data_IF_019370610423
#
_entry.id   IF_019370610423
#
_cell.length_a   1.000
_cell.length_b   1.000
_cell.length_c   1.000
_cell.angle_alpha   90.00
_cell.angle_beta   90.00
_cell.angle_gamma   90.00
#
_symmetry.space_group_name_H-M   'P 1'
#
loop_
_entity.id
_entity.type
_entity.pdbx_description
1 polymer ?
#
# COMPACT_ATOMS: atom_id res chain seq x y z
N UNK A 1 -66.29 -32.27 27.30
CA UNK A 1 -65.75 -31.30 27.22
C UNK A 1 -64.19 -31.08 26.97
N UNK A 2 -63.74 -31.49 25.38
CA UNK A 2 -62.23 -31.58 24.57
C UNK A 2 -62.28 -30.36 24.95
N UNK A 3 -60.31 -30.10 25.53
CA UNK A 3 -59.98 -29.20 25.05
C UNK A 3 -58.94 -29.28 23.72
N UNK A 4 -59.18 -28.60 23.28
CA UNK A 4 -58.24 -28.69 21.42
C UNK A 4 -56.62 -27.56 22.18
N UNK A 5 -55.51 -28.58 21.94
CA UNK A 5 -54.81 -27.92 21.56
C UNK A 5 -53.74 -27.26 20.46
N UNK A 6 -53.46 -25.73 20.44
CA UNK A 6 -53.30 -25.09 19.20
C UNK A 6 -52.24 -25.15 19.46
N UNK A 7 -50.71 -26.14 18.42
CA UNK A 7 -49.45 -26.31 18.20
C UNK A 7 -49.35 -24.73 17.25
N UNK A 8 -48.44 -23.81 18.07
CA UNK A 8 -47.86 -22.79 17.30
C UNK A 8 -46.60 -23.44 16.57
N UNK A 9 -46.44 -23.69 15.14
CA UNK A 9 -45.47 -23.49 14.47
C UNK A 9 -44.67 -22.31 14.53
N UNK A 10 -43.78 -22.07 15.45
CA UNK A 10 -42.39 -21.01 15.11
C UNK A 10 -41.63 -21.31 14.21
N UNK A 11 -41.85 -20.82 13.10
CA UNK A 11 -40.70 -20.68 11.88
C UNK A 11 -39.17 -20.24 12.79
N UNK A 12 -38.52 -20.61 12.76
CA UNK A 12 -37.41 -19.55 12.89
C UNK A 12 -36.52 -19.33 11.61
N UNK A 13 -36.52 -18.25 10.85
CA UNK A 13 -35.49 -17.72 9.66
C UNK A 13 -34.20 -17.80 10.69
N UNK A 14 -33.90 -18.88 9.71
CA UNK A 14 -31.99 -18.91 9.97
C UNK A 14 -31.35 -18.26 8.91
N UNK A 15 -30.99 -17.18 8.99
CA UNK A 15 -30.04 -16.24 8.03
C UNK A 15 -28.80 -16.97 8.05
N UNK A 16 -28.69 -17.48 6.78
CA UNK A 16 -27.39 -17.73 6.54
C UNK A 16 -26.88 -16.23 6.40
N UNK A 17 -25.44 -16.13 7.04
CA UNK A 17 -24.75 -15.00 6.67
C UNK A 17 -23.35 -15.96 5.93
N UNK A 18 -23.53 -15.18 4.51
CA UNK A 18 -22.25 -15.58 3.80
C UNK A 18 -21.35 -14.73 3.73
N UNK A 19 -20.56 -15.45 4.45
CA UNK A 19 -19.02 -14.85 4.70
C UNK A 19 -18.23 -15.16 3.63
N UNK A 20 -18.29 -13.65 2.99
CA UNK A 20 -17.87 -13.81 1.78
C UNK A 20 -16.44 -13.97 1.49
N UNK A 21 -15.36 -14.39 1.24
CA UNK A 21 -14.05 -14.39 1.36
C UNK A 21 -13.61 -13.38 0.72
N UNK A 22 -13.14 -12.50 1.79
CA UNK A 22 -12.53 -11.31 0.95
C UNK A 22 -11.03 -11.69 0.28
N UNK A 23 -11.36 -11.59 -1.18
CA UNK A 23 -9.81 -12.00 -2.16
C UNK A 23 -8.66 -10.44 -2.07
N UNK A 24 -7.43 -11.22 -1.98
CA UNK A 24 -6.64 -10.38 -2.28
C UNK A 24 -6.78 -9.38 -3.34
N UNK A 25 -6.31 -8.43 -3.86
CA UNK A 25 -6.42 -7.57 -4.52
C UNK A 25 -4.83 -7.56 -5.68
N UNK A 26 -4.78 -7.74 -6.42
CA UNK A 26 -3.62 -7.75 -7.86
C UNK A 26 -3.15 -6.56 -8.08
N UNK A 27 -2.19 -6.37 -8.36
CA UNK A 27 -2.03 -5.25 -9.19
C UNK A 27 -2.02 -5.10 -10.93
N UNK A 28 -2.93 -4.44 -11.35
CA UNK A 28 -3.21 -4.30 -12.61
C UNK A 28 -2.76 -3.38 -13.18
N UNK A 29 -2.40 -3.61 -14.67
CA UNK A 29 -1.83 -2.32 -15.42
C UNK A 29 -0.18 -2.16 -15.39
N UNK A 30 0.22 -2.82 -14.66
CA UNK A 30 1.85 -2.93 -14.25
C UNK A 30 2.39 -3.51 -15.56
N UNK A 31 2.79 -2.84 -16.37
CA UNK A 31 3.88 -3.34 -17.60
C UNK A 31 5.64 -3.25 -17.81
N UNK A 32 5.51 -2.30 -16.79
CA UNK A 32 6.99 -2.50 -16.57
C UNK A 32 7.46 -2.57 -14.83
N UNK A 33 7.99 -3.90 -14.89
CA UNK A 33 8.05 -3.98 -12.32
C UNK A 33 9.04 -4.65 -12.38
N UNK A 34 10.31 -4.25 -12.55
CA UNK A 34 11.66 -4.64 -12.26
C UNK A 34 12.25 -4.40 -10.93
N UNK A 35 12.95 -4.82 -10.46
CA UNK A 35 13.81 -4.97 -9.16
C UNK A 35 15.50 -4.53 -9.79
N UNK A 36 15.81 -3.70 -9.81
CA UNK A 36 17.01 -2.96 -10.19
C UNK A 36 18.06 -3.19 -9.24
N UNK A 37 17.99 -3.65 -7.90
CA UNK A 37 18.91 -4.29 -6.59
C UNK A 37 18.20 -4.72 -5.61
N UNK A 38 19.68 -5.33 -5.26
CA UNK A 38 19.12 -5.81 -3.74
C UNK A 38 20.30 -5.94 -3.12
N UNK A 39 20.64 -5.24 -2.08
CA UNK A 39 21.67 -4.64 -1.51
C UNK A 39 21.06 -5.72 0.53
N UNK A 40 22.31 -6.42 0.63
CA UNK A 40 21.81 -6.83 2.11
C UNK A 40 23.40 -6.42 3.17
N UNK A 41 22.12 -5.61 4.43
CA UNK A 41 22.76 -4.87 5.52
C UNK A 41 23.06 -6.18 6.56
N UNK A 42 24.01 -6.97 6.58
CA UNK A 42 24.22 -8.10 7.30
C UNK A 42 24.13 -7.73 9.11
N UNK A 43 24.19 -6.28 9.28
CA UNK A 43 24.38 -5.74 10.71
C UNK A 43 23.29 -4.57 10.65
N UNK A 44 23.02 -4.56 11.72
CA UNK A 44 22.01 -3.02 12.06
C UNK A 44 22.52 -2.22 11.64
N UNK A 45 21.40 -1.00 10.71
CA UNK A 45 21.69 0.54 10.17
C UNK A 45 21.59 0.90 11.27
N UNK A 46 22.39 2.17 11.60
CA UNK A 46 21.70 3.55 12.48
C UNK A 46 22.99 4.60 11.81
N UNK A 47 21.26 5.37 11.10
CA UNK A 47 22.05 6.54 10.37
C UNK A 47 21.44 7.42 11.45
N UNK A 48 22.11 8.62 11.81
CA UNK A 48 21.29 10.02 12.24
C UNK A 48 22.23 11.06 11.15
N UNK A 49 21.87 11.62 10.71
CA UNK A 49 22.06 12.87 9.92
C UNK A 49 20.92 14.31 10.37
N UNK A 50 22.03 15.58 10.85
CA UNK A 50 21.08 16.81 11.49
C UNK A 50 22.42 17.55 10.49
N UNK A 51 21.76 18.74 9.57
CA UNK A 51 22.19 19.61 8.94
C UNK A 51 21.77 20.43 8.83
N UNK A 52 22.32 21.86 9.41
CA UNK A 52 21.84 23.49 9.41
C UNK A 52 21.43 23.84 7.82
N UNK A 53 20.38 24.21 7.76
CA UNK A 53 19.90 24.59 6.45
C UNK A 53 20.77 26.22 6.40
N UNK A 54 21.15 26.83 5.12
CA UNK A 54 22.01 27.77 5.15
C UNK A 54 20.78 29.13 5.24
N UNK A 55 20.94 30.22 6.17
CA UNK A 55 20.22 31.19 5.87
C UNK A 55 18.65 31.17 6.66
N UNK A 56 18.28 29.68 7.60
CA UNK A 56 17.50 29.99 7.93
C UNK A 56 17.50 29.62 9.68
N UNK A 57 16.79 29.52 10.77
CA UNK A 57 16.96 28.81 12.15
C UNK A 57 16.67 27.07 11.97
N UNK A 58 16.22 26.77 10.69
CA UNK A 58 15.89 25.15 10.89
C UNK A 58 16.56 24.49 10.61
N UNK A 59 17.06 23.49 10.69
CA UNK A 59 17.65 22.17 10.62
C UNK A 59 17.06 21.19 9.51
N UNK A 60 18.13 20.56 8.70
CA UNK A 60 17.34 19.39 8.52
C UNK A 60 17.67 18.09 9.34
N UNK A 61 16.87 16.90 9.87
CA UNK A 61 16.95 16.01 10.27
C UNK A 61 16.63 14.56 10.30
N UNK A 62 17.25 13.22 9.86
CA UNK A 62 17.01 12.10 9.77
C UNK A 62 17.55 10.95 10.47
N UNK A 63 16.64 10.15 10.77
CA UNK A 63 17.27 9.02 10.77
C UNK A 63 16.78 7.63 10.34
N UNK A 64 17.30 6.74 10.06
CA UNK A 64 17.04 5.26 9.56
C UNK A 64 17.42 3.99 10.50
N UNK A 65 17.10 3.42 11.31
CA UNK A 65 17.33 2.54 12.52
C UNK A 65 16.74 1.49 11.76
N UNK A 66 17.76 -0.15 12.00
CA UNK A 66 17.18 -1.04 11.87
C UNK A 66 17.64 -2.29 12.80
N UNK A 67 16.69 -3.16 13.19
CA UNK A 67 17.81 -4.29 14.19
C UNK A 67 17.90 -5.63 13.48
N UNK A 68 18.65 -5.97 13.74
CA UNK A 68 19.24 -7.15 12.48
C UNK A 68 19.64 -6.80 11.03
N UNK A 69 19.85 -8.07 10.26
CA UNK A 69 19.83 -7.82 8.59
C UNK A 69 19.16 -7.62 8.09
N UNK A 70 19.01 -6.72 7.00
CA UNK A 70 18.25 -5.49 6.33
C UNK A 70 18.21 -6.16 4.53
N UNK A 71 17.21 -5.87 4.21
CA UNK A 71 17.40 -5.63 2.69
C UNK A 71 17.19 -4.41 2.15
N UNK A 72 18.13 -3.74 1.29
CA UNK A 72 17.98 -2.55 0.86
C UNK A 72 17.53 -3.08 -0.92
N UNK A 73 16.19 -2.80 -1.26
CA UNK A 73 15.41 -3.03 -2.77
C UNK A 73 15.54 -1.75 -3.24
N UNK A 74 15.78 -1.62 -4.75
CA UNK A 74 15.56 -0.52 -5.18
C UNK A 74 14.89 -1.28 -6.71
N UNK A 75 13.92 -0.82 -7.25
CA UNK A 75 12.26 -1.08 -8.06
C UNK A 75 12.17 0.08 -9.08
N UNK A 76 12.13 -0.24 -10.08
CA UNK A 76 11.44 0.62 -11.06
C UNK A 76 10.13 0.30 -11.55
N UNK A 77 8.66 0.57 -11.15
CA UNK A 77 7.04 0.30 -11.63
C UNK A 77 6.69 1.18 -12.76
N UNK A 78 6.59 0.99 -13.81
CA UNK A 78 5.48 1.17 -14.73
C UNK A 78 4.11 1.25 -14.88
N UNK A 79 2.83 2.04 -14.46
CA UNK A 79 1.59 1.68 -14.59
C UNK A 79 0.73 2.48 -16.03
N UNK A 80 0.37 2.05 -16.71
CA UNK A 80 -0.43 2.37 -17.78
C UNK A 80 -1.82 3.68 -16.69
N UNK A 81 -2.63 3.93 -17.66
CA UNK A 81 -3.39 4.95 -17.28
C UNK A 81 -4.58 3.45 -17.10
N UNK A 82 -5.43 3.93 -16.09
CA UNK A 82 -6.50 3.06 -14.75
C UNK A 82 -5.86 1.83 -14.43
N UNK A 83 -4.20 1.34 -14.44
CA UNK A 83 -3.52 0.67 -13.84
C UNK A 83 -3.29 1.00 -11.62
N UNK A 84 -3.36 0.01 -11.22
CA UNK A 84 -3.59 0.19 -9.73
C UNK A 84 -2.54 -0.86 -9.09
N UNK A 85 -1.87 -0.66 -8.09
CA UNK A 85 -0.83 -1.56 -7.37
C UNK A 85 -1.97 -2.50 -7.06
N UNK A 86 -2.78 -2.85 -6.02
CA UNK A 86 -3.58 -3.15 -5.71
C UNK A 86 -3.89 -3.01 -4.02
N UNK A 87 -4.71 -3.39 -3.20
CA UNK A 87 -4.33 -2.94 -2.08
C UNK A 87 -3.69 -3.81 -1.26
N UNK A 88 -2.72 -3.40 -0.43
CA UNK A 88 -1.52 -3.92 0.02
C UNK A 88 -0.66 -3.01 1.21
N UNK A 89 0.54 -3.92 1.65
CA UNK A 89 1.06 -3.25 2.78
C UNK A 89 2.52 -3.58 2.20
N UNK A 90 3.43 -3.08 3.30
CA UNK A 90 5.25 -3.52 3.26
C UNK A 90 5.31 -2.88 4.89
N UNK A 91 6.01 -4.79 5.06
CA UNK A 91 6.52 -4.81 6.17
C UNK A 91 8.11 -4.37 6.74
N UNK A 92 8.40 -2.82 5.90
CA UNK A 92 9.43 -2.17 7.01
C UNK A 92 9.12 -0.84 5.70
N UNK A 93 9.94 0.24 5.65
CA UNK A 93 9.90 1.51 4.87
C UNK A 93 10.38 1.70 3.86
N UNK A 94 9.26 2.45 2.47
CA UNK A 94 9.28 2.63 1.69
C UNK A 94 9.67 4.33 1.55
N UNK A 95 10.46 4.50 0.33
CA UNK A 95 10.59 6.09 -0.03
C UNK A 95 10.21 5.37 -1.37
N UNK A 96 9.09 6.33 -1.99
CA UNK A 96 9.00 6.34 -3.23
C UNK A 96 9.06 7.76 -4.12
N UNK A 97 9.34 8.27 -5.31
CA UNK A 97 9.41 8.64 -6.42
C UNK A 97 8.95 8.92 -7.58
N UNK A 98 7.60 9.55 -7.80
CA UNK A 98 7.70 10.07 -9.33
C UNK A 98 8.51 10.26 -9.88
N UNK A 99 8.87 9.97 -11.05
CA UNK A 99 9.64 10.02 -12.20
C UNK A 99 9.28 11.77 -12.69
N UNK A 100 10.02 12.43 -13.22
CA UNK A 100 9.68 13.91 -14.06
C UNK A 100 9.24 13.39 -15.31
N UNK A 101 8.82 12.36 -15.85
CA UNK A 101 8.14 11.97 -17.34
C UNK A 101 6.90 11.40 -16.64
N UNK A 102 6.14 10.89 -15.30
CA UNK A 102 5.19 10.38 -14.97
C UNK A 102 4.22 11.27 -14.76
N UNK A 103 2.62 10.44 -15.08
CA UNK A 103 1.30 11.20 -14.90
C UNK A 103 1.52 10.77 -13.43
N UNK A 104 0.12 12.22 -12.78
CA UNK A 104 0.00 11.70 -11.72
C UNK A 104 -0.72 10.42 -11.18
N UNK A 105 -0.80 10.46 -9.71
CA UNK A 105 -1.38 8.96 -9.12
C UNK A 105 -2.47 9.56 -8.10
N UNK A 106 -3.54 8.73 -7.66
CA UNK A 106 -4.27 9.01 -6.66
C UNK A 106 -3.86 7.76 -5.84
N UNK A 107 -3.10 8.21 -4.48
CA UNK A 107 -3.03 7.60 -3.35
C UNK A 107 -4.00 7.51 -2.56
N UNK A 108 -4.91 6.44 -1.70
CA UNK A 108 -5.52 5.74 -1.03
C UNK A 108 -5.26 5.13 0.12
N UNK A 109 -5.28 5.37 1.05
CA UNK A 109 -5.27 4.98 2.65
C UNK A 109 -6.38 3.60 2.96
N UNK A 110 -6.36 3.23 3.92
CA UNK A 110 -7.35 2.16 4.99
C UNK A 110 -9.13 3.01 4.94
N UNK A 111 -9.29 3.66 5.36
CA UNK A 111 -10.10 4.60 4.91
C UNK A 111 -10.73 5.22 4.12
N UNK A 112 -9.99 4.83 2.43
CA UNK A 112 -10.30 5.74 1.67
C UNK A 112 -9.88 6.93 1.38
N UNK A 113 -9.31 7.51 2.12
CA UNK A 113 -8.47 9.08 2.13
C UNK A 113 -7.93 9.15 0.93
N UNK A 114 -8.30 9.74 0.22
CA UNK A 114 -7.14 10.23 -0.99
C UNK A 114 -6.17 11.15 -1.00
N UNK A 115 -5.03 10.81 -1.25
CA UNK A 115 -4.03 11.76 -1.51
C UNK A 115 -3.53 11.78 -3.30
N UNK A 116 -3.28 12.90 -3.94
CA UNK A 116 -2.62 13.39 -5.23
C UNK A 116 -1.29 13.37 -5.28
N UNK A 117 -0.52 12.53 -5.84
CA UNK A 117 1.23 12.57 -5.94
C UNK A 117 1.54 13.09 -7.22
N UNK A 118 1.80 14.16 -8.02
CA UNK A 118 2.55 14.59 -8.68
C UNK A 118 4.04 14.14 -9.29
N UNK A 119 4.10 14.24 -11.09
CA UNK A 119 5.38 14.58 -11.40
C UNK A 119 6.53 14.79 -10.70
N UNK A 120 7.78 14.51 -9.86
CA UNK A 120 8.87 14.84 -8.84
C UNK A 120 8.33 14.51 -7.49
N UNK A 121 7.16 14.21 -7.21
CA UNK A 121 6.65 13.97 -5.47
C UNK A 121 7.47 13.01 -5.53
N UNK A 122 7.57 12.90 -3.94
CA UNK A 122 7.55 12.00 -3.23
C UNK A 122 6.95 12.00 -1.82
N UNK A 123 6.86 10.33 -1.47
CA UNK A 123 6.21 10.04 -0.50
C UNK A 123 6.86 8.93 0.41
N UNK A 124 6.29 8.29 1.32
CA UNK A 124 6.75 7.19 1.97
C UNK A 124 5.76 6.34 2.20
N UNK A 125 5.61 4.93 2.76
CA UNK A 125 4.59 4.08 2.74
C UNK A 125 5.36 2.87 3.94
N UNK A 126 4.29 2.53 4.23
CA UNK A 126 4.72 1.60 5.26
C UNK A 126 3.57 0.23 6.37
N UNK A 127 3.41 0.07 7.32
CA UNK A 127 2.71 -1.31 7.41
C UNK A 127 0.74 -1.09 6.95
N UNK A 128 0.84 0.22 6.80
CA UNK A 128 -1.05 0.63 6.55
C UNK A 128 -1.52 0.45 5.58
N UNK A 129 -2.11 -0.43 4.88
CA UNK A 129 -3.28 -0.74 4.19
C UNK A 129 -3.61 0.38 3.01
N UNK A 130 -2.72 0.58 1.96
CA UNK A 130 -2.92 1.18 1.07
C UNK A 130 -3.08 1.05 -0.39
N UNK A 131 -3.55 1.62 -1.95
CA UNK A 131 -3.80 1.39 -2.86
C UNK A 131 -3.30 2.52 -3.23
N UNK A 132 -2.33 2.48 -4.86
CA UNK A 132 -2.23 3.61 -5.26
C UNK A 132 -2.82 3.34 -7.35
N UNK A 133 -3.13 3.92 -7.42
CA UNK A 133 -4.04 4.46 -8.94
C UNK A 133 -3.27 5.21 -9.65
N UNK A 134 -3.45 4.98 -10.82
CA UNK A 134 -3.12 5.90 -12.22
C UNK A 134 -4.37 6.36 -12.81
N UNK A 135 -4.89 7.45 -12.35
CA UNK A 135 -6.02 8.32 -12.88
C UNK A 135 -5.68 9.40 -13.95
N UNK A 136 -4.88 9.26 -14.31
CA UNK A 136 -3.80 10.04 -15.28
C UNK A 136 -4.19 9.51 -16.52
N UNK A 137 -3.23 10.44 -17.96
CA UNK A 137 -3.71 10.11 -19.31
C UNK A 137 -2.23 9.40 -19.82
N UNK A 138 -1.30 9.26 -18.97
CA UNK A 138 -0.70 9.00 -19.28
C UNK A 138 0.28 8.08 -17.90
N UNK A 139 1.37 7.37 -18.52
CA UNK A 139 1.95 6.18 -17.68
C UNK A 139 2.47 6.96 -16.12
N UNK A 140 2.01 6.23 -15.60
CA UNK A 140 2.54 6.95 -13.92
C UNK A 140 4.39 5.36 -14.06
N UNK A 141 5.14 6.49 -13.53
CA UNK A 141 6.15 6.11 -13.86
C UNK A 141 6.96 6.56 -12.21
N UNK A 142 7.58 5.01 -11.02
CA UNK A 142 7.71 5.31 -9.75
C UNK A 142 9.45 4.60 -9.63
N UNK A 143 10.41 5.40 -8.93
CA UNK A 143 11.42 4.61 -8.29
C UNK A 143 11.21 4.29 -6.68
N UNK A 144 10.99 3.56 -6.06
CA UNK A 144 11.37 3.00 -5.22
C UNK A 144 12.08 2.25 -4.20
N UNK A 145 12.75 2.72 -3.33
CA UNK A 145 13.39 1.86 -2.61
C UNK A 145 12.83 1.53 -1.39
N UNK A 146 13.06 0.05 -0.88
CA UNK A 146 12.55 -0.73 0.54
C UNK A 146 13.72 -0.76 1.30
N UNK A 147 13.49 -0.59 2.66
CA UNK A 147 14.16 -1.09 3.61
C UNK A 147 13.26 -2.04 4.71
N UNK A 148 13.78 -3.19 3.73
CA UNK A 148 12.98 -4.90 5.34
C UNK A 148 13.33 -5.53 5.80
N UNK A 149 13.52 -6.03 7.08
CA UNK A 149 13.77 -7.51 7.19
C UNK A 149 14.35 -8.68 6.47
N UNK A 150 15.46 -9.17 6.16
CA UNK A 150 16.35 -10.12 5.66
C UNK A 150 15.17 -11.03 5.19
N UNK A 151 15.01 -12.10 4.32
CA UNK A 151 14.23 -13.26 4.06
C UNK A 151 12.74 -12.99 3.78
N UNK A 152 12.11 -11.20 4.21
CA UNK A 152 10.75 -11.17 4.50
C UNK A 152 10.55 -10.51 2.84
N UNK A 153 9.38 -11.09 2.43
CA UNK A 153 8.46 -10.34 1.48
C UNK A 153 8.31 -8.93 1.49
N UNK A 154 9.16 -7.69 0.38
CA UNK A 154 8.55 -6.89 0.54
C UNK A 154 7.01 -5.77 0.57
N UNK A 155 6.12 -6.66 0.15
CA UNK A 155 4.85 -6.74 -0.28
C UNK A 155 4.05 -7.85 0.51
N UNK A 156 2.83 -7.44 0.81
CA UNK A 156 1.77 -8.45 1.18
C UNK A 156 0.88 -8.06 0.51
N UNK A 157 -0.07 -8.76 -0.58
CA UNK A 157 -1.16 -8.27 -1.14
C UNK A 157 -2.14 -8.54 0.36
N UNK A 158 -3.49 -7.86 0.07
CA UNK A 158 -4.82 -7.55 1.08
C UNK A 158 -6.10 -7.60 -0.02
N UNK A 159 -7.42 -7.78 0.51
CA UNK A 159 -8.31 -7.49 -0.07
C UNK A 159 -8.68 -5.70 0.60
N UNK A 160 -9.48 -5.72 -0.28
CA UNK A 160 -10.36 -4.15 -0.67
C UNK A 160 -10.61 -3.69 0.38
N UNK A 161 -10.68 -2.59 1.44
CA UNK A 161 -11.59 -2.20 2.54
C UNK A 161 -13.05 -1.69 1.94
N UNK A 162 -13.95 -1.68 2.61
CA UNK A 162 -15.43 -1.69 2.54
C UNK A 162 -15.46 -0.69 1.56
N UNK A 163 -14.74 0.46 1.81
CA UNK A 163 -15.19 2.03 1.21
C UNK A 163 -14.56 2.12 -0.31
N UNK A 164 -14.03 0.93 -1.01
CA UNK A 164 -12.96 0.94 -1.92
C UNK A 164 -14.53 0.68 -3.11
N UNK A 165 -15.28 0.08 -2.85
CA UNK A 165 -16.09 -0.65 -3.45
C UNK A 165 -17.44 0.47 -3.67
N UNK A 166 -17.75 1.45 -2.57
CA UNK A 166 -18.17 2.91 -3.08
C UNK A 166 -17.41 3.75 -3.84
N UNK A 167 -16.31 3.67 -3.63
CA UNK A 167 -15.20 4.67 -5.16
C UNK A 167 -15.38 4.08 -6.14
N UNK A 168 -15.16 2.59 -6.37
CA UNK A 168 -15.13 2.11 -7.64
C UNK A 168 -13.57 1.36 -7.53
N UNK A 169 -13.10 1.30 -6.69
CA UNK A 169 -11.38 1.03 -6.52
C UNK A 169 -11.65 -0.59 -5.96
N UNK A 170 -10.53 -1.10 -6.96
CA UNK A 170 -11.03 -2.76 -6.89
C UNK A 170 -9.99 -3.28 -6.05
#
# INVERSE_FOLDING_TARGET
>A
MKKEAKILCGGALAASIVAGLAMATPTIGAWYNVILSTGTANQDIHVHAHVALPGTEDGFSAALETEGASNVIQQEVKFSPGGTTGWHTHPGILLLSLTADSGPVDWYDAACVKRVYNAGDSWTEGTKLHDVVNNGSIDAHFLVTYVVAKGISKRTDQAAPACAAELGLR
#
